data_IF_683635482410
#
_entry.id   IF_683635482410
#
_cell.length_a   1.000
_cell.length_b   1.000
_cell.length_c   1.000
_cell.angle_alpha   90.00
_cell.angle_beta   90.00
_cell.angle_gamma   90.00
#
_symmetry.space_group_name_H-M   'P 1'
#
loop_
_entity.id
_entity.type
_entity.pdbx_description
1 polymer ?
#
# COMPACT_ATOMS: atom_id res chain seq x y z
N UNK A 1 -18.35 -12.29 -12.89
CA UNK A 1 -18.38 -10.93 -13.48
C UNK A 1 -17.01 -10.50 -13.96
N UNK A 2 -16.94 -9.84 -15.12
CA UNK A 2 -15.68 -9.40 -15.75
C UNK A 2 -15.05 -8.15 -15.08
N UNK A 3 -15.88 -7.29 -14.48
CA UNK A 3 -15.45 -6.04 -13.82
C UNK A 3 -14.97 -6.29 -12.39
N UNK A 4 -13.87 -5.63 -11.99
CA UNK A 4 -13.36 -5.59 -10.61
C UNK A 4 -14.12 -4.61 -9.73
N UNK A 5 -13.91 -4.71 -8.40
CA UNK A 5 -14.62 -3.93 -7.39
C UNK A 5 -13.74 -3.68 -6.14
N UNK A 6 -13.71 -2.45 -5.58
CA UNK A 6 -12.83 -2.10 -4.45
C UNK A 6 -13.20 -2.81 -3.14
N UNK A 7 -14.44 -3.30 -2.98
CA UNK A 7 -14.86 -4.10 -1.82
C UNK A 7 -14.43 -5.57 -1.92
N UNK A 8 -14.24 -6.08 -3.14
CA UNK A 8 -13.66 -7.41 -3.39
C UNK A 8 -12.13 -7.37 -3.29
N UNK A 9 -11.49 -6.30 -3.76
CA UNK A 9 -10.05 -6.04 -3.54
C UNK A 9 -9.76 -5.86 -2.04
N UNK A 10 -8.66 -6.46 -1.60
CA UNK A 10 -8.10 -6.31 -0.25
C UNK A 10 -6.58 -6.07 -0.32
N UNK A 11 -5.88 -6.09 0.81
CA UNK A 11 -4.42 -5.95 0.87
C UNK A 11 -3.82 -6.79 1.99
N UNK A 12 -2.61 -7.32 1.74
CA UNK A 12 -1.88 -8.25 2.62
C UNK A 12 -0.37 -8.02 2.58
N UNK A 13 0.34 -8.40 3.65
CA UNK A 13 1.81 -8.33 3.76
C UNK A 13 2.30 -7.32 4.81
N UNK A 14 3.57 -7.47 5.20
CA UNK A 14 4.19 -6.77 6.33
C UNK A 14 4.21 -5.23 6.20
N UNK A 15 4.21 -4.70 4.98
CA UNK A 15 4.26 -3.26 4.71
C UNK A 15 3.02 -2.50 5.19
N UNK A 16 1.90 -3.19 5.43
CA UNK A 16 0.71 -2.62 6.08
C UNK A 16 0.89 -2.41 7.59
N UNK A 17 1.79 -3.16 8.22
CA UNK A 17 2.17 -3.02 9.64
C UNK A 17 3.35 -2.05 9.82
N UNK A 18 4.22 -1.92 8.81
CA UNK A 18 5.34 -0.95 8.76
C UNK A 18 6.71 -1.63 8.84
N UNK A 19 7.63 -1.05 9.63
CA UNK A 19 9.03 -1.48 9.71
C UNK A 19 9.94 -0.45 10.39
N UNK A 20 11.12 -0.23 9.83
CA UNK A 20 12.18 0.68 10.33
C UNK A 20 12.63 1.62 9.20
N UNK A 21 13.05 2.85 9.52
CA UNK A 21 13.58 3.82 8.55
C UNK A 21 14.80 3.27 7.80
N UNK A 22 14.83 3.48 6.48
CA UNK A 22 15.85 2.96 5.56
C UNK A 22 15.69 1.47 5.20
N UNK A 23 14.82 0.74 5.88
CA UNK A 23 14.51 -0.69 5.63
C UNK A 23 13.26 -0.82 4.71
N UNK A 24 13.24 -1.79 3.77
CA UNK A 24 12.12 -1.99 2.86
C UNK A 24 10.92 -2.64 3.58
N UNK A 25 9.74 -2.09 3.32
CA UNK A 25 8.44 -2.56 3.81
C UNK A 25 7.58 -2.99 2.59
N UNK A 26 7.16 -4.25 2.54
CA UNK A 26 6.55 -4.87 1.35
C UNK A 26 5.17 -5.43 1.64
N UNK A 27 4.20 -5.10 0.78
CA UNK A 27 2.83 -5.61 0.79
C UNK A 27 2.27 -5.72 -0.63
N UNK A 28 1.14 -6.42 -0.79
CA UNK A 28 0.41 -6.57 -2.07
C UNK A 28 -1.03 -6.08 -1.94
N UNK A 29 -1.49 -5.33 -2.94
CA UNK A 29 -2.91 -5.03 -3.19
C UNK A 29 -3.46 -6.19 -4.01
N UNK A 30 -4.28 -7.05 -3.38
CA UNK A 30 -4.69 -8.33 -3.94
C UNK A 30 -6.01 -8.24 -4.72
N UNK A 31 -5.95 -8.57 -6.02
CA UNK A 31 -7.08 -8.53 -6.97
C UNK A 31 -7.69 -9.89 -7.27
N UNK A 32 -7.17 -10.98 -6.71
CA UNK A 32 -7.61 -12.36 -7.01
C UNK A 32 -9.11 -12.62 -6.78
N UNK A 33 -9.74 -11.91 -5.84
CA UNK A 33 -11.17 -11.98 -5.57
C UNK A 33 -12.03 -11.09 -6.51
N UNK A 34 -11.41 -10.11 -7.18
CA UNK A 34 -12.07 -9.08 -7.99
C UNK A 34 -11.95 -9.32 -9.51
N UNK A 35 -10.82 -9.84 -9.99
CA UNK A 35 -10.49 -10.00 -11.41
C UNK A 35 -9.44 -8.96 -11.84
N UNK A 36 -9.85 -7.95 -12.61
CA UNK A 36 -8.98 -6.91 -13.17
C UNK A 36 -9.65 -5.52 -13.20
N UNK A 37 -8.82 -4.47 -13.21
CA UNK A 37 -9.22 -3.06 -13.13
C UNK A 37 -8.05 -2.13 -12.79
N UNK A 38 -8.25 -0.83 -12.96
CA UNK A 38 -7.22 0.19 -12.69
C UNK A 38 -7.02 0.44 -11.19
N UNK A 39 -5.77 0.71 -10.78
CA UNK A 39 -5.37 0.98 -9.40
C UNK A 39 -4.63 2.32 -9.28
N UNK A 40 -4.88 3.06 -8.20
CA UNK A 40 -4.01 4.09 -7.66
C UNK A 40 -3.66 3.79 -6.19
N UNK A 41 -2.59 4.39 -5.67
CA UNK A 41 -2.07 4.15 -4.31
C UNK A 41 -1.13 5.30 -3.88
N UNK A 42 -1.33 5.80 -2.66
CA UNK A 42 -0.59 6.92 -2.05
C UNK A 42 -0.27 6.59 -0.60
N UNK A 43 0.95 6.93 -0.17
CA UNK A 43 1.42 6.75 1.22
C UNK A 43 1.79 8.12 1.80
N UNK A 44 1.20 8.48 2.94
CA UNK A 44 1.33 9.79 3.59
C UNK A 44 1.52 9.65 5.11
N UNK A 45 2.52 10.33 5.67
CA UNK A 45 2.90 10.21 7.09
C UNK A 45 3.87 11.29 7.57
N UNK A 46 4.84 10.98 8.46
CA UNK A 46 5.80 11.94 9.01
C UNK A 46 6.80 12.47 7.98
N UNK A 47 6.91 11.83 6.81
CA UNK A 47 7.67 12.31 5.64
C UNK A 47 7.14 11.63 4.35
N UNK A 48 7.84 11.81 3.23
CA UNK A 48 7.62 11.05 1.99
C UNK A 48 8.22 9.62 2.07
N UNK A 49 7.92 8.79 1.08
CA UNK A 49 8.48 7.43 0.91
C UNK A 49 8.90 7.19 -0.55
N UNK A 50 9.90 6.33 -0.77
CA UNK A 50 10.27 5.84 -2.10
C UNK A 50 9.55 4.52 -2.38
N UNK A 51 8.70 4.46 -3.42
CA UNK A 51 7.86 3.30 -3.78
C UNK A 51 8.31 2.62 -5.08
N UNK A 52 8.32 1.29 -5.08
CA UNK A 52 8.35 0.41 -6.25
C UNK A 52 7.02 -0.37 -6.33
N UNK A 53 6.07 0.16 -7.11
CA UNK A 53 4.80 -0.50 -7.42
C UNK A 53 4.94 -1.32 -8.71
N UNK A 54 4.54 -2.60 -8.68
CA UNK A 54 4.69 -3.55 -9.80
C UNK A 54 3.46 -4.46 -9.91
N UNK A 55 3.01 -4.75 -11.13
CA UNK A 55 1.95 -5.73 -11.39
C UNK A 55 2.49 -7.17 -11.42
N UNK A 56 1.66 -8.13 -11.00
CA UNK A 56 2.00 -9.55 -10.84
C UNK A 56 0.73 -10.45 -10.79
N UNK A 57 0.86 -11.80 -10.82
CA UNK A 57 -0.27 -12.72 -10.65
C UNK A 57 -1.03 -12.55 -9.33
N UNK A 58 -0.37 -12.02 -8.28
CA UNK A 58 -0.96 -11.75 -6.96
C UNK A 58 -1.75 -10.41 -6.92
N UNK A 59 -1.71 -9.61 -8.00
CA UNK A 59 -2.33 -8.28 -8.09
C UNK A 59 -1.30 -7.18 -8.38
N UNK A 60 -1.17 -6.23 -7.46
CA UNK A 60 -0.14 -5.17 -7.50
C UNK A 60 0.68 -5.17 -6.21
N UNK A 61 1.96 -5.54 -6.29
CA UNK A 61 2.91 -5.47 -5.19
C UNK A 61 3.40 -4.02 -5.01
N UNK A 62 3.53 -3.56 -3.77
CA UNK A 62 4.15 -2.29 -3.41
C UNK A 62 5.23 -2.55 -2.36
N UNK A 63 6.48 -2.28 -2.71
CA UNK A 63 7.60 -2.17 -1.76
C UNK A 63 7.89 -0.70 -1.58
N UNK A 64 8.04 -0.24 -0.34
CA UNK A 64 8.41 1.15 -0.03
C UNK A 64 9.43 1.27 1.10
N UNK A 65 10.19 2.37 1.12
CA UNK A 65 11.18 2.69 2.18
C UNK A 65 10.80 4.01 2.85
N UNK A 66 10.49 4.00 4.17
CA UNK A 66 10.27 5.21 4.95
C UNK A 66 11.58 5.84 5.43
N UNK A 67 11.56 7.13 5.75
CA UNK A 67 12.74 7.91 6.15
C UNK A 67 12.54 8.78 7.43
N UNK A 68 11.40 8.62 8.10
CA UNK A 68 11.09 9.24 9.39
C UNK A 68 10.25 8.29 10.27
N UNK A 69 10.46 8.28 11.61
CA UNK A 69 9.65 7.50 12.54
C UNK A 69 8.29 8.17 12.78
N UNK A 70 7.30 7.36 13.21
CA UNK A 70 5.89 7.74 13.35
C UNK A 70 4.98 6.71 12.68
N UNK A 71 3.93 7.16 12.01
CA UNK A 71 2.99 6.28 11.29
C UNK A 71 2.51 6.88 9.95
N UNK A 72 2.44 6.01 8.94
CA UNK A 72 2.04 6.32 7.56
C UNK A 72 0.68 5.69 7.25
N UNK A 73 -0.25 6.47 6.68
CA UNK A 73 -1.50 5.99 6.11
C UNK A 73 -1.27 5.57 4.66
N UNK A 74 -1.60 4.31 4.35
CA UNK A 74 -1.49 3.69 3.02
C UNK A 74 -2.88 3.68 2.39
N UNK A 75 -3.17 4.70 1.59
CA UNK A 75 -4.44 4.91 0.88
C UNK A 75 -4.41 4.21 -0.48
N UNK A 76 -5.32 3.26 -0.72
CA UNK A 76 -5.31 2.36 -1.88
C UNK A 76 -6.70 2.44 -2.53
N UNK A 77 -6.77 2.83 -3.81
CA UNK A 77 -8.02 3.18 -4.51
C UNK A 77 -8.14 2.48 -5.87
N UNK A 78 -9.17 1.65 -6.06
CA UNK A 78 -9.32 0.73 -7.20
C UNK A 78 -10.67 0.92 -7.93
N UNK A 79 -10.64 0.91 -9.27
CA UNK A 79 -11.83 1.10 -10.12
C UNK A 79 -12.39 2.52 -10.11
N UNK A 80 -11.67 3.48 -9.52
CA UNK A 80 -12.11 4.86 -9.26
C UNK A 80 -11.44 5.46 -8.00
N UNK A 81 -11.82 6.70 -7.61
CA UNK A 81 -11.19 7.46 -6.53
C UNK A 81 -11.70 7.06 -5.12
N UNK A 82 -12.00 5.77 -4.91
CA UNK A 82 -12.60 5.24 -3.68
C UNK A 82 -11.73 4.15 -3.03
N UNK A 83 -11.56 4.20 -1.70
CA UNK A 83 -10.72 3.28 -0.94
C UNK A 83 -11.15 1.81 -1.04
N UNK A 84 -10.20 0.88 -1.12
CA UNK A 84 -10.45 -0.57 -1.06
C UNK A 84 -10.73 -1.07 0.37
N UNK A 85 -11.22 -2.30 0.51
CA UNK A 85 -11.64 -2.87 1.80
C UNK A 85 -10.52 -2.89 2.84
N UNK A 86 -10.69 -2.08 3.89
CA UNK A 86 -9.73 -1.90 5.00
C UNK A 86 -8.79 -0.70 4.84
N UNK A 87 -8.75 -0.03 3.69
CA UNK A 87 -7.89 1.12 3.43
C UNK A 87 -8.53 2.45 3.92
N UNK A 88 -7.76 3.45 4.41
CA UNK A 88 -6.31 3.44 4.57
C UNK A 88 -5.83 2.60 5.75
N UNK A 89 -4.68 1.94 5.58
CA UNK A 89 -4.01 1.15 6.61
C UNK A 89 -2.92 1.98 7.30
N UNK A 90 -2.85 1.95 8.64
CA UNK A 90 -1.81 2.63 9.42
C UNK A 90 -0.57 1.72 9.66
N UNK A 91 0.52 2.01 8.95
CA UNK A 91 1.82 1.37 9.09
C UNK A 91 2.70 2.15 10.09
N UNK A 92 3.24 1.49 11.11
CA UNK A 92 4.01 2.11 12.19
C UNK A 92 5.53 1.90 11.98
N UNK A 93 6.33 2.97 12.17
CA UNK A 93 7.76 3.00 11.79
C UNK A 93 8.59 3.57 12.94
N UNK A 94 9.74 2.95 13.21
CA UNK A 94 10.74 3.37 14.21
C UNK A 94 12.12 3.56 13.57
N UNK A 95 13.14 3.88 14.37
CA UNK A 95 14.51 4.17 13.91
C UNK A 95 14.81 5.68 13.79
N UNK A 96 16.01 6.05 13.32
CA UNK A 96 16.46 7.44 13.22
C UNK A 96 15.72 8.20 12.12
N UNK A 97 15.57 9.52 12.30
CA UNK A 97 14.96 10.42 11.31
C UNK A 97 16.03 11.00 10.37
N UNK A 98 15.80 10.91 9.06
CA UNK A 98 16.77 11.30 8.01
C UNK A 98 16.59 12.76 7.53
N UNK A 99 15.48 13.44 7.87
CA UNK A 99 15.10 14.76 7.34
C UNK A 99 14.32 15.62 8.34
#
# INVERSE_FOLDING_TARGET
GAMGDPGLVSAYGAGLEGGVTGNPAEFVVNTSNAGAGALSVTIDGPSKVKMDCQECPEGYRVTYTPMAPGSYLISIKYGGPYHIGGSPFKAKVTGPRLV
#
